data_IF_154536915581
#
_entry.id   IF_154536915581
#
_cell.length_a   1.000
_cell.length_b   1.000
_cell.length_c   1.000
_cell.angle_alpha   90.00
_cell.angle_beta   90.00
_cell.angle_gamma   90.00
#
_symmetry.space_group_name_H-M   'P 1'
#
loop_
_entity.id
_entity.type
_entity.pdbx_description
1 polymer ?
#
# COMPACT_ATOMS: atom_id res chain seq x y z
N UNK A 1 -19.32 -43.98 13.98
CA UNK A 1 -19.90 -42.63 13.60
C UNK A 1 -18.04 -42.15 13.38
N UNK A 2 -17.09 -41.85 12.40
CA UNK A 2 -15.89 -41.45 12.14
C UNK A 2 -16.46 -40.02 11.96
N UNK A 3 -16.25 -39.27 12.76
CA UNK A 3 -15.56 -38.02 13.23
C UNK A 3 -14.59 -37.76 13.14
N UNK A 4 -13.85 -37.02 11.94
CA UNK A 4 -12.46 -36.32 12.12
C UNK A 4 -12.06 -34.62 12.72
N UNK A 5 -11.12 -34.36 13.25
CA UNK A 5 -10.89 -33.27 13.83
C UNK A 5 -9.79 -33.20 13.43
N UNK A 6 -9.57 -31.98 13.25
CA UNK A 6 -7.83 -31.59 12.56
C UNK A 6 -7.96 -29.88 13.56
N UNK A 7 -6.85 -29.54 13.94
CA UNK A 7 -6.53 -28.58 14.89
C UNK A 7 -5.43 -27.48 14.40
N UNK A 8 -5.30 -26.02 13.88
CA UNK A 8 -3.98 -25.45 13.86
C UNK A 8 -4.00 -24.56 14.96
N UNK A 9 -3.02 -24.46 15.50
CA UNK A 9 -2.35 -23.78 16.54
C UNK A 9 -1.54 -22.70 16.23
N UNK A 10 -1.56 -21.68 16.67
CA UNK A 10 -0.88 -20.41 16.38
C UNK A 10 -0.94 -19.38 18.09
N UNK A 11 0.08 -18.64 18.26
CA UNK A 11 0.38 -18.07 19.54
C UNK A 11 -0.80 -17.42 20.37
N UNK A 12 -1.55 -16.70 19.61
CA UNK A 12 -2.81 -16.33 20.08
C UNK A 12 -4.28 -16.16 19.51
N UNK A 13 -4.36 -17.42 18.72
CA UNK A 13 -5.23 -18.25 17.73
C UNK A 13 -4.91 -19.79 17.57
N UNK A 14 -6.33 -20.01 17.56
CA UNK A 14 -6.23 -21.77 17.73
C UNK A 14 -7.43 -22.01 16.73
N UNK A 15 -7.54 -22.51 15.83
CA UNK A 15 -8.67 -23.19 14.80
C UNK A 15 -9.24 -24.64 15.04
N UNK A 16 -9.87 -25.30 14.91
CA UNK A 16 -10.49 -26.82 14.83
C UNK A 16 -11.76 -26.74 14.06
N UNK A 17 -11.39 -27.67 12.99
CA UNK A 17 -12.71 -28.17 12.35
C UNK A 17 -12.86 -29.72 12.08
N UNK A 18 -14.02 -30.18 12.13
CA UNK A 18 -14.55 -31.11 12.67
C UNK A 18 -15.36 -31.29 11.22
N UNK A 19 -15.34 -32.96 11.12
CA UNK A 19 -16.17 -33.56 9.57
C UNK A 19 -16.05 -34.79 9.56
N UNK A 20 -16.78 -35.52 8.09
CA UNK A 20 -16.69 -36.36 8.05
C UNK A 20 -16.34 -36.63 6.79
N UNK A 21 -15.43 -38.05 6.51
CA UNK A 21 -15.26 -38.58 5.10
C UNK A 21 -16.37 -38.39 4.20
N UNK A 22 -15.86 -37.88 3.11
CA UNK A 22 -16.59 -38.21 2.10
C UNK A 22 -16.26 -39.23 0.88
N UNK A 23 -17.06 -40.65 1.09
CA UNK A 23 -16.93 -41.65 0.50
C UNK A 23 -17.19 -41.49 -1.21
N UNK A 24 -18.38 -40.87 -1.27
CA UNK A 24 -18.56 -40.64 -2.80
C UNK A 24 -17.33 -40.07 -3.89
N UNK A 25 -16.76 -39.39 -3.53
CA UNK A 25 -15.93 -38.42 -3.85
C UNK A 25 -14.72 -39.22 -3.51
N UNK A 26 -14.45 -40.43 -3.33
CA UNK A 26 -13.47 -41.56 -3.51
C UNK A 26 -12.20 -40.90 -2.46
N UNK A 27 -12.56 -39.67 -1.52
CA UNK A 27 -11.67 -39.43 -0.22
C UNK A 27 -11.74 -40.61 0.53
N UNK A 28 -10.52 -40.91 1.29
CA UNK A 28 -9.91 -42.06 2.47
C UNK A 28 -10.58 -41.47 3.75
N UNK A 29 -10.91 -42.82 4.53
CA UNK A 29 -11.10 -42.67 5.95
C UNK A 29 -10.35 -41.62 6.77
N UNK A 30 -9.32 -40.57 6.62
CA UNK A 30 -8.69 -40.11 7.01
C UNK A 30 -8.92 -38.71 6.21
N UNK A 31 -9.69 -38.20 5.82
CA UNK A 31 -10.31 -36.89 4.70
C UNK A 31 -11.20 -36.41 5.43
N UNK A 32 -11.40 -34.56 5.18
CA UNK A 32 -12.62 -34.34 5.54
C UNK A 32 -13.01 -34.13 4.51
N UNK A 33 -14.44 -34.12 3.79
CA UNK A 33 -14.97 -33.70 2.33
C UNK A 33 -16.22 -33.32 2.78
N UNK A 34 -16.29 -33.61 4.43
CA UNK A 34 -17.85 -32.54 4.59
C UNK A 34 -17.26 -32.10 5.62
N UNK A 35 -17.34 -30.58 5.65
CA UNK A 35 -17.48 -30.08 6.90
C UNK A 35 -18.72 -29.90 8.11
N UNK A 36 -18.76 -30.52 9.10
CA UNK A 36 -19.59 -30.64 10.13
C UNK A 36 -19.67 -29.17 11.02
N UNK A 37 -18.72 -28.61 11.64
CA UNK A 37 -18.53 -28.03 12.19
C UNK A 37 -16.84 -27.24 12.93
N UNK A 38 -16.78 -25.81 13.02
CA UNK A 38 -15.52 -25.44 13.52
C UNK A 38 -15.76 -24.43 14.62
N UNK A 39 -14.33 -24.39 15.01
CA UNK A 39 -14.47 -23.62 16.67
C UNK A 39 -12.81 -22.80 16.15
N UNK A 40 -13.46 -21.43 16.49
CA UNK A 40 -11.44 -20.22 16.96
C UNK A 40 -12.01 -20.09 18.23
N UNK A 41 -11.14 -19.98 18.55
CA UNK A 41 -10.41 -19.65 20.35
C UNK A 41 -9.47 -18.29 19.87
N UNK A 42 -9.71 -17.45 20.10
CA UNK A 42 -8.79 -16.32 20.14
C UNK A 42 -8.37 -15.84 21.17
N UNK A 43 -7.13 -15.69 22.01
CA UNK A 43 -6.66 -14.80 23.22
C UNK A 43 -7.50 -13.77 23.52
N UNK A 44 -8.30 -13.77 25.16
CA UNK A 44 -8.67 -12.69 25.28
C UNK A 44 -10.35 -12.61 24.59
N UNK A 45 -10.90 -13.42 23.69
CA UNK A 45 -12.16 -13.29 22.41
C UNK A 45 -13.04 -14.42 23.21
N UNK A 46 -14.25 -14.31 23.09
CA UNK A 46 -15.18 -15.25 23.31
C UNK A 46 -15.00 -16.43 22.18
N UNK A 47 -14.99 -17.80 22.33
CA UNK A 47 -14.94 -18.89 21.11
C UNK A 47 -16.14 -18.68 20.26
N UNK A 48 -15.10 -18.56 18.57
CA UNK A 48 -16.11 -18.45 17.96
C UNK A 48 -16.43 -19.78 17.09
N UNK A 49 -18.34 -19.96 16.74
CA UNK A 49 -18.25 -21.26 16.29
C UNK A 49 -19.89 -20.59 15.37
N UNK A 50 -19.81 -21.93 13.90
CA UNK A 50 -20.40 -21.75 13.17
C UNK A 50 -20.66 -22.71 12.09
N UNK A 51 -21.84 -22.82 11.05
CA UNK A 51 -21.44 -23.37 9.93
C UNK A 51 -20.36 -23.18 9.07
N UNK A 52 -20.24 -24.05 8.22
CA UNK A 52 -19.53 -23.66 6.96
C UNK A 52 -19.09 -22.23 6.36
N UNK A 53 -20.97 -21.51 5.95
CA UNK A 53 -20.62 -20.21 5.47
C UNK A 53 -20.37 -19.75 6.48
N UNK A 54 -20.19 -19.67 7.21
CA UNK A 54 -19.65 -18.63 8.51
C UNK A 54 -18.40 -18.59 8.55
N UNK A 55 -17.66 -19.58 8.39
CA UNK A 55 -15.90 -20.13 8.25
C UNK A 55 -15.89 -19.69 7.08
N UNK A 56 -16.12 -19.69 5.57
CA UNK A 56 -16.34 -19.10 4.17
C UNK A 56 -16.34 -17.36 4.42
N UNK A 57 -17.42 -17.10 5.14
CA UNK A 57 -17.31 -15.64 5.14
C UNK A 57 -16.35 -14.83 5.26
N UNK A 58 -15.93 -15.46 6.88
CA UNK A 58 -14.96 -15.34 7.61
C UNK A 58 -13.18 -15.19 6.53
N UNK A 59 -13.17 -16.17 5.97
CA UNK A 59 -12.36 -16.61 5.06
C UNK A 59 -12.00 -15.61 3.88
N UNK A 60 -12.96 -15.01 3.23
CA UNK A 60 -13.49 -14.15 2.28
C UNK A 60 -13.46 -12.78 2.88
N UNK A 61 -13.28 -12.39 4.21
CA UNK A 61 -13.33 -11.09 4.42
C UNK A 61 -11.56 -10.76 5.07
N UNK A 62 -11.09 -12.03 5.58
CA UNK A 62 -9.48 -12.25 6.07
C UNK A 62 -8.67 -11.81 5.30
N UNK A 63 -8.92 -12.87 4.37
CA UNK A 63 -7.73 -12.65 3.17
C UNK A 63 -7.33 -11.79 2.50
N UNK A 64 -8.24 -10.49 2.12
CA UNK A 64 -8.09 -9.88 0.89
C UNK A 64 -8.02 -8.15 2.49
N UNK A 65 -8.27 -8.50 3.31
CA UNK A 65 -8.07 -7.47 4.35
C UNK A 65 -6.48 -7.46 4.89
N UNK A 66 -6.08 -8.41 5.44
CA UNK A 66 -4.39 -8.84 5.74
C UNK A 66 -3.75 -8.03 4.50
N UNK A 67 -4.01 -9.00 3.39
CA UNK A 67 -3.55 -8.10 1.80
C UNK A 67 -3.65 -6.63 1.88
N UNK A 68 -4.82 -6.27 2.30
CA UNK A 68 -4.39 -4.51 2.05
C UNK A 68 -3.58 -3.64 3.56
N UNK A 69 -3.89 -4.77 4.53
CA UNK A 69 -2.71 -4.23 5.29
C UNK A 69 -1.46 -3.90 5.32
N UNK A 70 -1.14 -5.52 5.15
CA UNK A 70 0.37 -5.48 4.83
C UNK A 70 0.78 -4.81 3.22
N UNK A 71 -0.30 -3.96 2.29
CA UNK A 71 -0.28 -3.03 1.89
C UNK A 71 -0.54 -1.57 1.93
N UNK A 72 -0.37 -1.68 3.64
CA UNK A 72 -0.22 -0.61 3.95
C UNK A 72 -2.03 0.21 3.84
N UNK A 73 -2.81 -0.18 3.10
CA UNK A 73 -4.23 0.23 2.70
C UNK A 73 -4.78 -0.67 3.94
N UNK A 74 -5.55 1.21 4.82
CA UNK A 74 -6.56 0.56 5.99
C UNK A 74 -7.85 0.90 5.26
N UNK A 75 -8.69 -0.25 4.67
CA UNK A 75 -10.00 -0.47 4.23
C UNK A 75 -10.66 -1.30 5.28
N UNK A 76 -12.27 -1.23 5.27
CA UNK A 76 -12.98 -1.89 6.18
C UNK A 76 -13.03 -3.17 4.82
N UNK A 77 -13.32 -4.41 4.78
CA UNK A 77 -13.86 -5.71 4.74
C UNK A 77 -15.15 -6.27 4.88
N UNK A 78 -15.93 -6.79 4.30
CA UNK A 78 -17.10 -7.13 4.45
C UNK A 78 -18.30 -6.44 3.89
N UNK A 79 -19.16 -6.90 3.45
CA UNK A 79 -20.63 -5.91 3.16
C UNK A 79 -21.84 -6.05 4.30
N UNK A 80 -22.71 -5.22 4.36
CA UNK A 80 -23.49 -4.88 5.51
C UNK A 80 -24.50 -6.04 5.57
N UNK A 81 -24.59 -7.23 4.39
CA UNK A 81 -25.23 -8.51 4.56
C UNK A 81 -24.88 -9.28 4.42
N UNK A 82 -23.49 -9.67 5.32
CA UNK A 82 -22.96 -10.85 5.53
C UNK A 82 -22.95 -11.13 6.93
N UNK A 83 -22.36 -12.12 7.66
CA UNK A 83 -22.14 -12.35 8.67
C UNK A 83 -20.85 -11.99 9.36
N UNK A 84 -19.58 -11.49 8.57
CA UNK A 84 -18.40 -11.60 8.87
C UNK A 84 -18.19 -9.90 8.32
N UNK A 85 -17.35 -9.06 9.15
CA UNK A 85 -17.18 -7.98 8.39
C UNK A 85 -15.45 -7.61 9.47
N UNK A 86 -14.52 -6.58 9.10
CA UNK A 86 -13.50 -6.66 9.57
C UNK A 86 -12.82 -5.43 9.05
N UNK A 87 -12.50 -4.16 10.24
CA UNK A 87 -12.46 -2.83 9.80
C UNK A 87 -11.47 -2.39 10.51
N UNK A 88 -10.60 -1.61 10.22
CA UNK A 88 -9.75 -0.72 10.72
C UNK A 88 -9.65 -0.11 12.28
N UNK A 89 -9.45 0.13 13.17
CA UNK A 89 -9.47 0.91 14.50
C UNK A 89 -7.89 1.54 14.66
N UNK A 90 -8.33 2.55 15.83
CA UNK A 90 -6.77 3.07 16.66
C UNK A 90 -6.42 1.73 17.12
N UNK A 91 -5.04 1.66 17.12
CA UNK A 91 -4.30 0.93 17.70
C UNK A 91 -4.45 -0.55 17.35
N UNK A 92 -5.43 -1.31 16.47
CA UNK A 92 -5.40 -2.21 15.55
C UNK A 92 -7.11 -3.00 14.97
N UNK A 93 -7.31 -3.67 14.81
CA UNK A 93 -8.29 -4.17 13.75
C UNK A 93 -9.48 -4.55 14.42
N UNK A 94 -10.59 -4.67 14.34
CA UNK A 94 -11.99 -4.88 14.40
C UNK A 94 -12.78 -6.38 13.86
N UNK A 95 -12.64 -7.56 14.19
CA UNK A 95 -13.60 -8.11 13.60
C UNK A 95 -15.30 -8.03 14.18
N UNK A 96 -16.36 -7.78 12.92
CA UNK A 96 -17.37 -7.60 13.36
C UNK A 96 -18.18 -9.25 12.95
N UNK A 97 -19.23 -9.74 13.66
CA UNK A 97 -19.88 -10.94 13.54
C UNK A 97 -21.39 -10.60 13.94
N UNK A 98 -22.35 -10.66 12.65
CA UNK A 98 -23.55 -10.99 13.17
C UNK A 98 -23.96 -12.47 13.11
N UNK A 99 -24.79 -12.55 13.88
CA UNK A 99 -25.11 -13.94 14.17
C UNK A 99 -26.62 -14.53 13.27
N UNK A 100 -26.77 -15.65 12.71
CA UNK A 100 -28.01 -15.54 11.96
C UNK A 100 -29.49 -15.99 12.69
N UNK A 101 -29.44 -16.09 14.01
CA UNK A 101 -30.17 -16.08 15.31
C UNK A 101 -31.23 -14.70 15.33
N UNK A 102 -32.07 -14.44 14.99
CA UNK A 102 -33.04 -12.89 15.32
C UNK A 102 -32.83 -13.27 16.81
N UNK A 103 -32.66 -11.78 16.89
CA UNK A 103 -32.26 -10.97 18.60
C UNK A 103 -31.28 -11.40 19.57
N UNK A 104 -29.73 -11.40 18.69
CA UNK A 104 -28.57 -12.08 18.89
C UNK A 104 -27.51 -10.82 18.84
N UNK A 105 -27.11 -9.90 19.43
CA UNK A 105 -26.57 -8.73 19.13
C UNK A 105 -25.13 -8.86 18.15
N UNK A 106 -24.69 -8.24 17.48
CA UNK A 106 -23.92 -8.46 16.79
C UNK A 106 -22.41 -7.80 17.69
N UNK A 107 -21.39 -9.30 17.16
CA UNK A 107 -20.18 -9.25 18.27
C UNK A 107 -19.25 -8.41 17.77
N UNK A 108 -18.82 -7.88 18.98
CA UNK A 108 -17.50 -7.41 17.74
C UNK A 108 -15.91 -7.49 18.95
N UNK A 109 -15.04 -8.14 18.16
CA UNK A 109 -13.81 -8.64 18.64
C UNK A 109 -12.74 -7.56 18.02
N UNK A 110 -11.85 -6.83 19.04
CA UNK A 110 -10.65 -6.33 18.78
C UNK A 110 -9.33 -7.57 18.74
N UNK A 111 -8.54 -6.71 17.62
CA UNK A 111 -7.43 -8.14 17.51
C UNK A 111 -6.02 -6.65 17.65
N UNK A 112 -5.20 -7.42 18.01
CA UNK A 112 -4.31 -6.89 17.61
C UNK A 112 -3.62 -6.96 16.14
N UNK A 113 -2.13 -6.45 15.86
CA UNK A 113 -1.78 -7.25 14.20
C UNK A 113 -0.38 -8.62 14.46
N UNK A 114 -0.81 -8.68 16.01
CA UNK A 114 -0.31 -10.03 15.99
C UNK A 114 -1.45 -11.20 15.91
N UNK A 115 -2.37 -10.79 16.78
CA UNK A 115 -3.97 -11.92 16.65
C UNK A 115 -4.29 -11.38 15.29
N UNK A 116 -4.09 -11.02 14.90
CA UNK A 116 -4.57 -11.35 12.86
C UNK A 116 -3.47 -11.40 12.03
N UNK A 117 -2.22 -11.77 12.07
CA UNK A 117 -1.40 -12.47 11.85
C UNK A 117 -1.71 -14.04 12.15
N UNK A 118 -1.74 -14.63 13.31
CA UNK A 118 -2.00 -15.84 13.84
C UNK A 118 -3.03 -16.19 13.38
N UNK A 119 -4.19 -15.47 13.04
CA UNK A 119 -5.76 -15.46 12.48
C UNK A 119 -5.43 -16.28 10.88
N UNK A 120 -4.43 -15.35 10.21
CA UNK A 120 -4.36 -15.25 9.05
C UNK A 120 -3.49 -16.53 8.79
N UNK A 121 -2.42 -17.07 9.82
CA UNK A 121 -1.59 -18.10 9.56
C UNK A 121 -3.01 -19.94 10.08
N UNK A 122 -3.24 -19.93 10.48
CA UNK A 122 -4.36 -20.36 10.86
C UNK A 122 -5.57 -20.89 9.82
N UNK A 123 -5.73 -19.94 9.36
CA UNK A 123 -6.54 -20.13 8.15
C UNK A 123 -6.04 -20.85 7.00
N UNK A 124 -4.82 -20.13 6.65
CA UNK A 124 -3.67 -20.34 5.45
C UNK A 124 -3.69 -21.65 5.28
N UNK A 125 -3.25 -22.07 6.84
CA UNK A 125 -3.02 -23.80 7.03
C UNK A 125 -3.84 -24.83 7.04
N UNK A 126 -4.95 -24.45 7.66
CA UNK A 126 -6.57 -25.05 6.96
C UNK A 126 -6.47 -25.32 5.48
N UNK A 127 -6.21 -24.43 4.23
CA UNK A 127 -6.56 -23.95 3.37
C UNK A 127 -5.37 -24.86 2.65
N UNK A 128 -4.76 -25.05 2.93
CA UNK A 128 -3.40 -25.79 2.69
C UNK A 128 -3.32 -27.21 2.73
N UNK A 129 -4.22 -27.55 3.90
CA UNK A 129 -4.04 -28.75 4.37
C UNK A 129 -5.21 -29.97 3.52
N UNK A 130 -4.34 -30.54 3.24
CA UNK A 130 -4.73 -31.86 2.17
C UNK A 130 -6.08 -32.89 2.46
N UNK A 131 -5.87 -32.74 4.24
CA UNK A 131 -6.59 -33.80 4.45
C UNK A 131 -8.38 -32.88 4.84
N UNK A 132 -8.09 -32.01 4.92
CA UNK A 132 -9.62 -30.86 4.39
C UNK A 132 -9.65 -30.59 3.33
N UNK A 133 -10.02 -31.52 2.61
CA UNK A 133 -10.65 -32.14 0.71
C UNK A 133 -11.94 -31.17 0.77
N UNK A 134 -11.86 -29.54 1.19
CA UNK A 134 -13.46 -28.83 0.79
C UNK A 134 -13.16 -28.15 -0.22
N UNK A 135 -13.84 -27.67 -1.43
CA UNK A 135 -14.00 -26.69 -2.25
C UNK A 135 -14.26 -25.60 -1.84
N UNK A 136 -13.32 -24.86 -1.17
CA UNK A 136 -13.32 -23.40 -0.96
C UNK A 136 -14.01 -22.27 -2.00
N UNK A 137 -14.32 -21.34 -2.06
CA UNK A 137 -14.46 -20.30 -2.60
C UNK A 137 -13.23 -19.74 -3.19
N UNK A 138 -13.22 -19.23 -4.29
CA UNK A 138 -12.17 -18.47 -4.89
C UNK A 138 -12.14 -17.10 -4.51
N UNK A 139 -11.17 -16.72 -3.82
CA UNK A 139 -11.57 -15.63 -2.92
C UNK A 139 -10.23 -14.58 -3.79
N UNK A 140 -11.00 -13.72 -4.51
CA UNK A 140 -10.67 -12.68 -5.93
C UNK A 140 -9.91 -11.59 -5.19
N UNK A 141 -8.25 -11.78 -5.93
CA UNK A 141 -8.01 -10.80 -5.61
C UNK A 141 -7.59 -9.59 -6.26
N UNK A 142 -8.69 -8.49 -6.21
CA UNK A 142 -8.24 -7.09 -7.37
C UNK A 142 -7.40 -6.75 -6.73
N UNK A 143 -6.30 -5.63 -7.69
CA UNK A 143 -5.19 -5.18 -7.95
C UNK A 143 -5.75 -3.49 -7.16
N UNK A 144 -4.70 -3.27 -6.34
CA UNK A 144 -5.34 -1.96 -6.00
C UNK A 144 -5.10 -0.83 -6.97
N UNK A 145 -5.85 0.13 -7.11
CA UNK A 145 -6.07 0.82 -7.65
C UNK A 145 -4.93 2.42 -7.31
N UNK A 146 -4.81 2.87 -8.25
CA UNK A 146 -3.45 3.86 -8.20
C UNK A 146 -4.19 5.09 -6.60
N UNK A 147 -5.33 5.20 -6.54
CA UNK A 147 -5.63 6.11 -5.75
C UNK A 147 -5.38 5.89 -4.12
N UNK A 148 -5.69 4.39 -4.39
CA UNK A 148 -5.75 3.45 -2.88
C UNK A 148 -3.90 3.32 -2.82
N UNK A 149 -3.45 3.56 -3.50
CA UNK A 149 -1.66 3.49 -3.25
C UNK A 149 -0.76 4.75 -2.85
N UNK A 150 -1.78 6.28 -3.31
CA UNK A 150 -1.37 7.15 -3.08
C UNK A 150 -1.58 7.93 -1.57
N UNK A 151 -2.97 7.24 -1.31
CA UNK A 151 -3.78 7.44 0.01
C UNK A 151 -3.36 6.82 1.06
N UNK A 152 -2.03 5.83 0.78
CA UNK A 152 -1.06 5.06 2.20
C UNK A 152 0.20 6.45 2.36
N UNK A 153 0.18 7.25 1.98
CA UNK A 153 0.72 8.54 2.68
C UNK A 153 0.27 9.33 2.71
N UNK A 154 0.70 9.78 4.43
CA UNK A 154 -0.39 10.95 5.11
C UNK A 154 -0.02 12.12 4.01
N UNK A 155 -1.03 12.92 4.12
CA UNK A 155 -0.83 14.40 3.19
C UNK A 155 0.26 15.27 3.21
N UNK A 156 0.69 15.43 4.52
CA UNK A 156 1.64 16.15 4.82
C UNK A 156 2.94 15.91 4.34
N UNK A 157 3.25 14.42 4.26
CA UNK A 157 4.35 13.60 3.50
C UNK A 157 3.90 13.70 1.84
N UNK A 158 3.23 13.90 1.54
CA UNK A 158 2.59 13.89 0.44
C UNK A 158 3.30 14.98 -0.29
N UNK A 159 2.48 16.27 0.37
CA UNK A 159 2.96 17.69 0.10
C UNK A 159 4.42 18.55 0.19
N UNK A 160 5.22 18.18 1.34
CA UNK A 160 6.69 18.05 1.49
C UNK A 160 7.71 18.54 0.52
N UNK A 161 7.49 17.89 -0.44
CA UNK A 161 8.55 17.82 -1.66
C UNK A 161 7.86 19.01 -2.36
N UNK A 162 6.76 19.25 -2.89
CA UNK A 162 6.38 20.48 -3.84
C UNK A 162 6.35 21.59 -3.29
N UNK A 163 6.14 21.69 -1.86
CA UNK A 163 6.29 22.89 -0.90
C UNK A 163 7.68 23.27 -0.78
N UNK A 164 8.55 22.65 -0.62
CA UNK A 164 10.12 22.51 -0.80
C UNK A 164 10.39 23.19 -2.29
N UNK A 165 10.11 22.42 -2.60
CA UNK A 165 10.34 22.98 -4.18
C UNK A 165 9.55 24.58 -4.69
N UNK A 166 8.42 24.65 -4.31
CA UNK A 166 7.78 25.74 -4.27
C UNK A 166 8.66 26.97 -3.48
N UNK A 167 9.05 26.52 -2.31
CA UNK A 167 9.97 27.72 -1.47
C UNK A 167 11.27 27.67 -2.61
N UNK A 168 11.70 26.88 -2.75
CA UNK A 168 13.24 26.91 -2.98
C UNK A 168 12.79 27.85 -4.35
N UNK A 169 12.42 27.32 -5.59
CA UNK A 169 11.37 28.34 -6.67
C UNK A 169 11.98 29.83 -6.46
N UNK A 170 11.14 30.18 -5.38
CA UNK A 170 10.49 31.56 -4.51
C UNK A 170 11.75 32.54 -4.20
N UNK A 171 12.49 31.70 -3.60
CA UNK A 171 13.82 32.03 -3.37
C UNK A 171 14.72 32.43 -4.08
N UNK A 172 15.13 31.41 -5.58
CA UNK A 172 15.63 31.66 -6.36
C UNK A 172 14.89 32.79 -7.27
N UNK A 173 13.98 33.07 -7.43
CA UNK A 173 13.27 34.00 -7.56
C UNK A 173 13.45 35.48 -7.37
N UNK A 174 13.17 35.25 -6.17
CA UNK A 174 13.69 36.47 -5.15
C UNK A 174 15.17 37.17 -5.39
N UNK A 175 16.34 36.13 -5.27
CA UNK A 175 17.72 36.36 -5.86
C UNK A 175 17.94 36.59 -7.25
N UNK A 176 17.00 36.27 -8.30
CA UNK A 176 17.15 36.43 -9.52
C UNK A 176 16.77 38.26 -9.89
N UNK A 177 16.20 38.86 -9.13
CA UNK A 177 15.86 40.14 -8.78
C UNK A 177 16.48 41.16 -8.35
N UNK A 178 17.49 40.41 -7.52
CA UNK A 178 18.64 41.43 -6.34
C UNK A 178 19.80 41.63 -7.78
N UNK A 179 20.11 40.34 -8.13
CA UNK A 179 21.31 40.15 -9.18
C UNK A 179 21.16 41.50 -10.09
N UNK A 180 22.18 42.25 -10.43
CA UNK A 180 21.85 43.60 -11.50
C UNK A 180 22.25 42.88 -12.76
N UNK A 181 21.70 43.22 -13.44
CA UNK A 181 22.11 42.37 -15.09
C UNK A 181 23.48 43.19 -15.90
N UNK A 182 24.21 42.41 -16.30
CA UNK A 182 25.31 43.00 -17.15
C UNK A 182 25.13 43.83 -17.96
N UNK A 183 25.97 45.06 -17.93
CA UNK A 183 25.72 45.94 -18.94
C UNK A 183 26.10 45.59 -20.55
N UNK A 184 24.91 45.58 -21.52
CA UNK A 184 25.01 45.12 -22.42
C UNK A 184 26.16 46.55 -23.03
N UNK A 185 27.56 46.18 -23.71
CA UNK A 185 27.98 47.02 -24.11
C UNK A 185 27.52 47.04 -25.97
N UNK A 186 26.50 48.10 -26.27
CA UNK A 186 26.12 48.34 -27.41
C UNK A 186 27.47 48.87 -28.15
N UNK A 187 28.39 48.21 -29.27
CA UNK A 187 29.12 48.85 -30.08
C UNK A 187 28.38 49.62 -30.75
N UNK A 188 28.21 50.72 -30.98
CA UNK A 188 27.78 51.62 -31.79
C UNK A 188 27.87 51.26 -33.32
N UNK A 189 27.90 51.40 -34.24
CA UNK A 189 28.56 51.42 -35.66
C UNK A 189 28.55 52.65 -35.89
N UNK A 190 30.88 53.23 -36.08
CA UNK A 190 31.62 53.59 -36.30
C UNK A 190 31.38 54.10 -38.08
N UNK A 191 30.69 55.08 -37.87
CA UNK A 191 30.78 55.87 -39.62
C UNK A 191 30.43 56.97 -38.75
N UNK A 192 31.88 57.49 -39.64
CA UNK A 192 32.20 58.59 -39.86
C UNK A 192 33.65 58.79 -40.69
N UNK A 193 33.79 59.06 -41.89
CA UNK A 193 34.35 59.46 -42.85
C UNK A 193 35.09 60.72 -42.42
N UNK A 194 36.19 61.58 -42.50
CA UNK A 194 36.50 62.73 -42.51
C UNK A 194 38.03 62.83 -42.85
N UNK A 195 38.20 63.12 -43.92
CA UNK A 195 39.01 63.80 -45.27
C UNK A 195 40.25 64.09 -44.91
N UNK A 196 41.33 64.07 -45.95
CA UNK A 196 42.78 64.36 -45.94
C UNK A 196 43.06 66.01 -46.12
N UNK A 197 43.19 66.80 -45.15
CA UNK A 197 43.74 68.03 -46.04
C UNK A 197 45.99 67.76 -45.44
N UNK A 198 46.19 68.56 -46.68
CA UNK A 198 47.97 68.17 -46.88
C UNK A 198 49.14 69.30 -46.55
N UNK A 199 49.67 68.48 -46.39
CA UNK A 199 51.12 69.34 -46.87
C UNK A 199 52.09 70.15 -45.17
N UNK A 200 53.26 69.85 -44.96
CA UNK A 200 54.67 70.22 -46.46
C UNK A 200 55.65 68.56 -45.57
N UNK A 201 56.40 67.81 -46.52
CA UNK A 201 57.58 66.94 -46.38
C UNK A 201 58.67 68.34 -46.67
N UNK A 202 59.62 68.88 -45.63
CA UNK A 202 60.56 69.48 -45.93
C UNK A 202 61.89 68.57 -46.04
N UNK A 203 62.69 68.47 -46.81
CA UNK A 203 63.54 68.09 -47.23
C UNK A 203 65.18 68.11 -46.42
N UNK A 204 66.03 67.00 -45.97
CA UNK A 204 67.31 67.66 -45.81
C UNK A 204 68.02 66.88 -46.46
N UNK A 205 68.50 67.75 -47.73
CA UNK A 205 69.86 67.33 -48.00
C UNK A 205 71.28 67.56 -47.49
N UNK A 206 72.30 66.92 -46.50
CA UNK A 206 73.53 67.28 -46.44
C UNK A 206 74.13 66.18 -45.09
N UNK A 207 74.88 65.20 -45.75
CA UNK A 207 75.99 65.02 -45.86
C UNK A 207 76.31 64.64 -44.46
N UNK A 208 77.69 63.61 -44.29
CA UNK A 208 78.89 63.07 -44.81
C UNK A 208 78.84 62.25 -44.04
N UNK A 209 80.53 61.12 -44.28
CA UNK A 209 81.17 60.59 -45.24
C UNK A 209 81.48 59.41 -45.03
N UNK A 210 82.02 58.59 -46.31
CA UNK A 210 82.68 57.52 -46.31
C UNK A 210 83.12 56.92 -47.94
N UNK A 211 84.41 57.39 -48.35
CA UNK A 211 85.79 57.37 -48.86
C UNK A 211 86.09 58.28 -50.20
#
# INVERSE_FOLDING_TARGET
>A
MLKLSYRYDQTAARLEVDGLPDFSSGHGDSVIGILSAWRLQLVGAPELEGKRDHLEALMAVVFPYARHQISGVSRPEGWSHHPVSIRPVDGGHQLGLTSSQPDVPPLEIKLDDADLADLLRCLDALRADERVAISWPEIINHPLSRRELVERVPLVRRLAAPMFGGVALVVVGVMAMVVPLPSQDTKAPTDSIEAPRPDPVSDPSQADPSR
#
